data_IF_919414750648
#
_entry.id   IF_919414750648
#
_cell.length_a   1.000
_cell.length_b   1.000
_cell.length_c   1.000
_cell.angle_alpha   90.00
_cell.angle_beta   90.00
_cell.angle_gamma   90.00
#
_symmetry.space_group_name_H-M   'P 1'
#
loop_
_entity.id
_entity.type
_entity.pdbx_description
1 polymer ?
#
# COMPACT_ATOMS: atom_id res chain seq x y z
N UNK A 1 -45.07 -46.66 19.56
CA UNK A 1 -43.93 -46.36 19.66
C UNK A 1 -42.80 -47.61 19.84
N UNK A 2 -42.41 -46.99 18.33
CA UNK A 2 -41.17 -47.90 17.55
C UNK A 2 -39.74 -48.26 18.33
N UNK A 3 -39.73 -49.22 19.37
CA UNK A 3 -38.46 -49.25 20.42
C UNK A 3 -37.90 -49.82 18.87
N UNK A 4 -36.59 -48.74 18.44
CA UNK A 4 -35.34 -48.82 18.02
C UNK A 4 -33.83 -49.85 18.73
N UNK A 5 -33.93 -50.93 17.77
CA UNK A 5 -32.85 -51.57 18.63
C UNK A 5 -31.39 -51.04 18.49
N UNK A 6 -30.86 -51.35 19.94
CA UNK A 6 -29.49 -50.86 20.86
C UNK A 6 -28.88 -50.59 19.46
N UNK A 7 -28.39 -51.75 18.67
CA UNK A 7 -27.58 -51.14 17.59
C UNK A 7 -27.87 -49.99 16.73
N UNK A 8 -29.05 -49.68 16.76
CA UNK A 8 -29.37 -48.67 15.49
C UNK A 8 -29.35 -47.44 16.32
N UNK A 9 -29.49 -47.83 17.51
CA UNK A 9 -29.25 -46.23 18.43
C UNK A 9 -27.79 -45.73 18.48
N UNK A 10 -26.86 -46.92 18.40
CA UNK A 10 -24.94 -46.80 18.52
C UNK A 10 -25.43 -45.86 17.06
N UNK A 11 -25.30 -46.60 16.13
CA UNK A 11 -25.02 -46.35 14.84
C UNK A 11 -25.67 -45.03 14.29
N UNK A 12 -26.88 -44.11 14.85
CA UNK A 12 -27.41 -43.14 14.99
C UNK A 12 -26.34 -41.70 15.62
N UNK A 13 -26.16 -42.52 16.66
CA UNK A 13 -25.05 -41.73 17.60
C UNK A 13 -23.78 -41.24 16.89
N UNK A 14 -23.33 -42.25 16.66
CA UNK A 14 -21.94 -42.49 16.01
C UNK A 14 -21.91 -41.37 14.19
N UNK A 15 -22.77 -41.53 13.54
CA UNK A 15 -23.44 -40.55 12.65
C UNK A 15 -23.61 -39.16 13.27
N UNK A 16 -24.35 -38.99 13.92
CA UNK A 16 -24.47 -37.35 14.56
C UNK A 16 -22.89 -37.02 15.32
N UNK A 17 -22.49 -37.59 16.24
CA UNK A 17 -20.78 -37.74 16.57
C UNK A 17 -19.88 -37.30 14.95
N UNK A 18 -20.24 -37.69 14.21
CA UNK A 18 -19.20 -37.66 13.13
C UNK A 18 -19.61 -35.98 12.16
N UNK A 19 -21.03 -36.36 12.14
CA UNK A 19 -21.66 -35.15 11.76
C UNK A 19 -21.23 -33.53 12.61
N UNK A 20 -21.01 -33.55 13.70
CA UNK A 20 -21.21 -32.66 14.64
C UNK A 20 -19.07 -32.42 14.86
N UNK A 21 -18.35 -32.93 14.36
CA UNK A 21 -16.91 -32.96 14.49
C UNK A 21 -16.72 -32.91 13.24
N UNK A 22 -17.38 -32.85 11.87
CA UNK A 22 -17.26 -32.40 10.79
C UNK A 22 -17.78 -30.54 10.43
N UNK A 23 -18.63 -30.67 11.50
CA UNK A 23 -19.58 -29.33 11.35
C UNK A 23 -18.65 -28.54 12.09
N UNK A 24 -17.65 -28.82 13.44
CA UNK A 24 -17.08 -28.01 13.88
C UNK A 24 -15.47 -27.64 13.36
N UNK A 25 -15.11 -28.67 12.14
CA UNK A 25 -13.83 -28.33 11.92
C UNK A 25 -14.55 -27.42 10.88
N UNK A 26 -15.01 -27.42 9.89
CA UNK A 26 -16.23 -26.67 8.99
C UNK A 26 -16.20 -25.26 9.22
N UNK A 27 -16.65 -25.00 10.78
CA UNK A 27 -16.75 -23.56 10.94
C UNK A 27 -15.54 -23.13 11.45
N UNK A 28 -15.11 -23.75 12.00
CA UNK A 28 -12.93 -23.28 12.48
C UNK A 28 -12.48 -23.26 11.26
N UNK A 29 -12.59 -23.92 10.57
CA UNK A 29 -12.03 -23.81 9.25
C UNK A 29 -12.57 -22.36 8.21
N UNK A 30 -13.57 -22.10 8.08
CA UNK A 30 -14.24 -20.92 7.79
C UNK A 30 -13.92 -19.26 8.35
N UNK A 31 -13.81 -19.86 9.90
CA UNK A 31 -12.76 -18.45 10.70
C UNK A 31 -11.57 -18.49 10.31
N UNK A 32 -10.69 -19.59 10.48
CA UNK A 32 -9.22 -19.38 10.75
C UNK A 32 -8.54 -18.94 9.27
N UNK A 33 -8.85 -19.91 8.00
CA UNK A 33 -8.57 -19.57 6.74
C UNK A 33 -8.42 -17.71 6.58
N UNK A 34 -9.71 -17.30 6.46
CA UNK A 34 -9.73 -15.89 6.19
C UNK A 34 -9.01 -15.22 6.94
N UNK A 35 -8.61 -15.08 8.69
CA UNK A 35 -7.76 -14.41 9.09
C UNK A 35 -6.60 -14.81 9.02
N UNK A 36 -6.37 -16.07 8.86
CA UNK A 36 -4.72 -16.22 8.57
C UNK A 36 -4.36 -15.92 7.44
N UNK A 37 -4.97 -15.43 6.43
CA UNK A 37 -4.35 -15.33 5.35
C UNK A 37 -4.87 -13.42 4.87
N UNK A 38 -5.46 -12.61 5.77
CA UNK A 38 -5.52 -11.41 5.98
C UNK A 38 -4.22 -11.08 6.83
N UNK A 39 -4.04 -11.99 7.62
CA UNK A 39 -2.58 -11.38 8.79
C UNK A 39 -1.32 -11.68 7.52
N UNK A 40 -1.26 -12.98 7.12
CA UNK A 40 -0.15 -13.31 6.32
C UNK A 40 0.00 -12.37 5.02
N UNK A 41 -0.99 -11.99 4.29
CA UNK A 41 -1.13 -10.75 3.31
C UNK A 41 -0.79 -9.51 3.66
N UNK A 42 -1.10 -8.71 4.82
CA UNK A 42 -0.23 -8.11 5.53
C UNK A 42 1.07 -7.85 5.88
N UNK A 43 1.44 -9.03 6.28
CA UNK A 43 2.93 -8.54 6.45
C UNK A 43 3.86 -9.16 5.23
N UNK A 44 3.15 -9.87 4.31
CA UNK A 44 4.16 -10.19 3.20
C UNK A 44 4.24 -9.00 2.16
N UNK A 45 2.67 -7.86 2.42
CA UNK A 45 3.28 -6.59 1.51
C UNK A 45 3.67 -5.80 2.05
N UNK A 46 3.90 -5.98 3.51
CA UNK A 46 4.90 -4.81 3.94
C UNK A 46 6.90 -5.02 4.19
N UNK A 47 6.47 -6.65 4.10
CA UNK A 47 8.00 -6.81 4.02
C UNK A 47 8.50 -6.52 2.21
N UNK A 48 7.65 -7.22 1.59
CA UNK A 48 7.77 -6.68 -0.16
C UNK A 48 8.13 -5.34 0.36
N UNK A 49 7.59 -4.12 0.43
CA UNK A 49 7.46 -2.97 0.33
C UNK A 49 9.19 -2.44 0.99
N UNK A 50 9.45 -3.02 2.58
CA UNK A 50 10.69 -2.62 2.70
C UNK A 50 11.81 -2.86 2.41
N UNK A 51 11.83 -3.90 1.71
CA UNK A 51 12.98 -4.92 0.63
C UNK A 51 13.07 -4.03 -0.28
N UNK A 52 11.65 -3.61 -1.27
CA UNK A 52 11.76 -2.71 -2.22
C UNK A 52 12.42 -1.46 -2.03
N UNK A 53 11.90 -0.54 -0.88
CA UNK A 53 12.32 0.98 -0.39
C UNK A 53 13.81 0.47 -0.23
N UNK A 54 14.73 -0.66 0.47
CA UNK A 54 16.00 -0.69 1.00
C UNK A 54 16.62 -0.64 -0.54
N UNK A 55 16.11 -1.25 -1.66
CA UNK A 55 16.81 -1.31 -2.97
C UNK A 55 16.57 0.03 -3.43
N UNK A 56 15.84 0.62 -3.39
CA UNK A 56 15.62 2.02 -3.90
C UNK A 56 16.79 2.71 -3.13
N UNK A 57 17.19 3.16 -2.00
CA UNK A 57 17.79 4.12 -1.11
C UNK A 57 19.39 3.27 -1.90
N UNK A 58 19.49 2.27 -1.64
CA UNK A 58 20.71 1.30 -2.16
C UNK A 58 21.06 1.88 -3.85
N UNK A 59 20.38 1.75 -4.54
CA UNK A 59 20.23 2.26 -6.07
C UNK A 59 20.74 3.69 -6.27
N UNK A 60 19.80 4.79 -5.22
CA UNK A 60 19.89 5.60 -5.40
C UNK A 60 21.33 6.27 -4.85
N UNK A 61 21.63 5.94 -3.82
CA UNK A 61 22.81 5.93 -3.39
C UNK A 61 24.53 5.77 -4.29
N UNK A 62 24.59 4.55 -5.10
CA UNK A 62 25.04 3.92 -5.59
C UNK A 62 25.09 4.86 -7.13
N UNK A 63 23.98 5.46 -7.91
CA UNK A 63 24.30 6.24 -8.72
C UNK A 63 23.96 7.67 -8.36
N UNK A 64 23.91 7.82 -7.33
CA UNK A 64 24.00 9.61 -6.98
C UNK A 64 24.75 10.17 -7.67
N UNK A 65 24.54 11.31 -8.54
CA UNK A 65 23.36 12.44 -8.61
C UNK A 65 22.09 12.02 -9.78
N UNK A 66 22.32 10.50 -10.38
CA UNK A 66 21.82 10.61 -11.61
C UNK A 66 20.38 10.16 -11.72
N UNK A 67 20.45 9.24 -10.51
CA UNK A 67 19.10 8.74 -10.55
C UNK A 67 18.11 9.22 -9.97
N UNK A 68 18.56 10.61 -8.67
CA UNK A 68 17.75 10.97 -8.18
C UNK A 68 18.45 12.07 -7.16
N UNK A 69 17.69 13.29 -6.75
CA UNK A 69 18.10 14.06 -5.77
C UNK A 69 17.57 13.72 -4.03
N UNK A 70 18.67 14.54 -3.75
CA UNK A 70 17.67 14.49 -2.18
C UNK A 70 16.33 14.37 -1.46
N UNK A 71 15.75 15.35 -2.36
CA UNK A 71 14.09 14.55 -1.91
C UNK A 71 13.76 13.19 -2.14
N UNK A 72 14.36 12.58 -2.92
CA UNK A 72 14.47 10.79 -3.43
C UNK A 72 14.79 10.44 -2.32
N UNK A 73 15.85 10.26 -1.32
CA UNK A 73 16.65 10.04 0.09
C UNK A 73 15.55 10.31 1.09
N UNK A 74 15.21 11.75 1.31
CA UNK A 74 14.51 11.92 1.90
C UNK A 74 13.09 11.31 1.71
N UNK A 75 12.52 11.49 0.89
CA UNK A 75 11.46 10.10 0.77
C UNK A 75 11.35 8.73 0.90
N UNK A 76 12.14 8.28 0.96
CA UNK A 76 12.39 6.68 0.82
C UNK A 76 12.80 6.50 2.34
N UNK A 77 13.84 7.18 3.01
CA UNK A 77 13.81 7.14 4.49
C UNK A 77 12.70 7.44 5.28
N UNK A 78 11.85 8.08 5.20
CA UNK A 78 10.40 8.55 5.71
C UNK A 78 10.03 7.63 5.41
N UNK A 79 9.74 7.02 4.48
CA UNK A 79 8.72 5.86 3.90
C UNK A 79 8.57 4.75 5.00
N UNK A 80 10.35 4.22 4.91
CA UNK A 80 11.20 2.96 4.96
C UNK A 80 10.40 2.60 6.83
N UNK A 81 11.32 3.96 7.73
CA UNK A 81 11.11 4.18 9.06
C UNK A 81 9.53 4.06 9.21
N UNK A 82 8.81 4.80 8.70
CA UNK A 82 7.33 4.68 9.06
C UNK A 82 6.61 3.38 8.56
N UNK A 83 6.84 2.44 7.54
CA UNK A 83 6.03 1.11 7.18
C UNK A 83 7.05 -0.03 8.30
N UNK A 84 8.20 0.18 8.50
CA UNK A 84 9.65 -1.17 9.50
C UNK A 84 8.72 -0.49 10.75
N UNK A 85 8.53 0.51 11.55
CA UNK A 85 7.83 0.90 12.87
C UNK A 85 6.26 0.35 12.95
N UNK A 86 5.61 0.50 11.80
CA UNK A 86 4.15 0.13 11.54
C UNK A 86 4.44 -1.94 11.67
N UNK A 87 4.92 -2.56 10.88
CA UNK A 87 5.31 -3.65 10.64
C UNK A 87 5.70 -4.26 11.96
N UNK A 88 6.60 -3.68 13.11
CA UNK A 88 7.11 -3.99 13.55
C UNK A 88 6.67 -3.51 15.39
N UNK A 89 5.46 -2.46 15.10
CA UNK A 89 4.56 -2.36 16.37
C UNK A 89 3.36 -2.95 16.16
N UNK A 90 2.35 -3.09 15.12
CA UNK A 90 1.24 -3.28 14.57
C UNK A 90 0.84 -2.15 14.45
N UNK A 91 1.20 -1.00 14.81
CA UNK A 91 0.67 0.32 15.15
C UNK A 91 0.45 0.80 13.40
N UNK A 92 -0.87 1.81 13.60
CA UNK A 92 -0.82 3.02 12.19
C UNK A 92 -1.19 2.19 10.69
N UNK A 93 -1.02 0.86 10.94
CA UNK A 93 -1.57 0.16 9.76
C UNK A 93 -2.41 0.97 8.61
N UNK A 94 -2.99 1.09 8.66
CA UNK A 94 -4.30 1.91 8.08
C UNK A 94 -3.48 3.29 7.15
N UNK A 95 -3.00 3.92 7.95
CA UNK A 95 -2.15 5.18 7.78
C UNK A 95 -0.72 4.63 6.71
N UNK A 96 -0.40 3.65 7.07
CA UNK A 96 0.99 3.19 6.41
C UNK A 96 0.62 2.18 4.97
N UNK A 97 -0.70 2.06 4.82
CA UNK A 97 -1.48 1.52 3.52
C UNK A 97 -1.40 2.20 2.99
N UNK A 98 -2.65 3.23 3.08
CA UNK A 98 -2.74 4.70 2.51
C UNK A 98 -1.38 5.50 2.04
N UNK A 99 -0.24 5.41 2.53
CA UNK A 99 0.82 5.97 2.11
C UNK A 99 1.64 4.88 0.84
N UNK A 100 1.53 3.83 1.35
CA UNK A 100 1.69 2.93 0.16
C UNK A 100 0.53 2.51 -1.16
N UNK A 101 -0.26 3.25 -1.12
CA UNK A 101 -1.14 3.57 -2.40
C UNK A 101 0.02 4.09 -3.04
N UNK A 102 0.65 5.42 -2.72
CA UNK A 102 1.14 5.92 -3.30
C UNK A 102 2.19 5.74 -4.30
N UNK A 103 2.87 4.82 -3.93
CA UNK A 103 4.14 3.83 -4.62
C UNK A 103 3.44 3.26 -6.08
N UNK A 104 2.10 3.40 -6.09
CA UNK A 104 1.51 2.35 -7.40
C UNK A 104 2.10 3.46 -8.66
N UNK A 105 2.04 4.43 -8.43
CA UNK A 105 2.51 5.81 -9.66
C UNK A 105 3.88 5.57 -10.16
N UNK A 106 4.90 5.02 -9.22
CA UNK A 106 5.79 4.70 -9.36
C UNK A 106 6.32 3.85 -10.99
N UNK A 107 5.35 2.65 -10.91
CA UNK A 107 5.78 2.37 -12.39
C UNK A 107 5.27 3.06 -13.87
N UNK A 108 4.39 4.00 -13.42
CA UNK A 108 4.32 5.22 -14.64
C UNK A 108 5.57 5.73 -14.72
N UNK A 109 6.00 6.38 -13.94
CA UNK A 109 7.27 7.43 -14.03
C UNK A 109 8.77 6.54 -14.84
N UNK A 110 8.75 5.41 -13.28
CA UNK A 110 9.53 4.44 -14.52
C UNK A 110 9.59 4.20 -15.96
N UNK A 111 8.28 3.96 -16.47
CA UNK A 111 7.71 3.85 -18.20
C UNK A 111 8.25 5.01 -18.46
N UNK A 112 7.99 6.57 -17.95
CA UNK A 112 8.31 7.74 -18.72
C UNK A 112 10.06 7.79 -19.06
N UNK A 113 10.47 7.38 -17.95
CA UNK A 113 12.31 7.18 -18.44
C UNK A 113 12.77 6.45 -19.38
N UNK A 114 12.81 5.82 -19.51
CA UNK A 114 12.45 4.32 -20.21
C UNK A 114 12.09 4.84 -21.85
N UNK A 115 10.95 5.68 -21.84
CA UNK A 115 10.73 5.78 -23.16
C UNK A 115 11.27 7.36 -23.39
N UNK A 116 11.80 7.75 -22.63
CA UNK A 116 12.77 9.30 -22.47
C UNK A 116 14.40 8.72 -23.00
N UNK A 117 14.49 7.78 -22.28
CA UNK A 117 15.75 7.13 -22.75
C UNK A 117 16.22 6.47 -24.04
N UNK A 118 14.96 5.66 -24.34
CA UNK A 118 14.97 5.51 -25.77
C UNK A 118 14.89 6.44 -26.81
N UNK A 119 14.70 7.40 -26.51
CA UNK A 119 14.59 8.67 -27.82
C UNK A 119 12.64 8.76 -27.92
N UNK A 120 11.68 8.13 -26.98
CA UNK A 120 10.65 8.23 -27.82
C UNK A 120 9.59 9.64 -27.68
N UNK A 121 9.85 10.42 -26.84
CA UNK A 121 9.40 11.75 -26.88
C UNK A 121 8.20 11.64 -27.18
N UNK A 122 8.40 11.90 -28.84
CA UNK A 122 7.27 12.14 -30.01
C UNK A 122 5.99 10.92 -29.92
N UNK A 123 6.08 9.59 -29.45
CA UNK A 123 5.80 8.76 -29.46
C UNK A 123 4.34 8.90 -28.89
N UNK A 124 2.94 8.37 -29.23
CA UNK A 124 1.74 7.82 -28.75
C UNK A 124 1.92 7.55 -26.98
N UNK A 125 2.49 6.38 -27.16
CA UNK A 125 3.20 5.87 -25.98
C UNK A 125 3.73 7.02 -24.56
N UNK A 126 4.60 8.09 -25.35
CA UNK A 126 5.09 9.18 -24.29
C UNK A 126 3.84 9.72 -24.06
N UNK A 127 2.90 10.27 -24.65
CA UNK A 127 1.66 11.13 -24.39
C UNK A 127 0.83 10.63 -23.37
N UNK A 128 0.38 8.61 -23.73
CA UNK A 128 -0.74 8.53 -22.93
C UNK A 128 -0.23 8.26 -21.40
N UNK A 129 1.50 7.66 -21.21
CA UNK A 129 1.89 7.29 -20.38
C UNK A 129 1.83 8.70 -19.11
N UNK A 130 2.12 10.15 -19.92
CA UNK A 130 1.83 11.07 -19.09
C UNK A 130 0.70 11.28 -18.93
N UNK A 131 -0.85 11.23 -19.56
CA UNK A 131 -1.45 11.35 -18.57
C UNK A 131 -2.18 10.58 -18.01
N UNK A 132 -1.50 9.16 -17.77
CA UNK A 132 -2.03 7.94 -17.16
C UNK A 132 -0.54 8.61 -15.52
N UNK A 133 -0.10 9.13 -15.75
CA UNK A 133 0.64 9.59 -14.56
C UNK A 133 0.07 10.91 -13.74
N UNK A 134 -0.56 11.44 -14.76
CA UNK A 134 -1.02 12.99 -14.06
C UNK A 134 -2.70 12.63 -13.52
N UNK A 135 -3.05 11.21 -13.91
CA UNK A 135 -4.62 11.07 -13.01
C UNK A 135 -4.33 10.48 -12.48
N UNK A 136 -3.18 9.54 -12.03
CA UNK A 136 -2.83 8.44 -10.98
C UNK A 136 -2.40 9.70 -9.50
N UNK A 137 -1.11 10.14 -10.05
CA UNK A 137 -1.02 11.03 -9.59
C UNK A 137 -1.61 11.92 -8.59
N UNK A 138 -2.94 12.79 -9.29
CA UNK A 138 -4.00 13.17 -8.62
C UNK A 138 -4.64 12.29 -7.54
N UNK A 139 -5.04 11.58 -7.75
CA UNK A 139 -5.97 9.98 -7.04
C UNK A 139 -4.82 9.73 -6.11
N UNK A 140 -3.98 9.00 -6.38
CA UNK A 140 -3.11 8.27 -5.32
C UNK A 140 -2.44 9.11 -4.05
N UNK A 141 -1.74 10.72 -4.80
CA UNK A 141 -1.29 11.15 -4.19
C UNK A 141 -1.89 12.56 -3.56
N UNK A 142 -2.57 13.10 -4.28
CA UNK A 142 -3.27 14.47 -3.69
C UNK A 142 -4.21 14.05 -3.31
N UNK A 143 -5.64 13.48 -3.50
CA UNK A 143 -7.39 13.50 -3.17
C UNK A 143 -6.85 12.69 -2.35
N UNK A 144 -5.86 11.71 -2.39
CA UNK A 144 -5.49 10.31 -0.76
C UNK A 144 -4.97 10.89 0.08
N UNK A 145 -4.15 11.73 0.08
CA UNK A 145 -3.51 12.70 0.88
C UNK A 145 -4.57 13.60 1.65
N UNK A 146 -4.98 13.81 0.85
CA UNK A 146 -6.30 14.85 1.82
C UNK A 146 -7.20 14.05 2.30
N UNK A 147 -7.36 12.98 1.70
CA UNK A 147 -8.27 12.31 2.57
C UNK A 147 -7.63 11.64 4.28
N UNK A 148 -6.49 11.17 3.71
CA UNK A 148 -5.64 10.88 4.88
C UNK A 148 -5.74 11.51 6.14
N UNK A 149 -5.13 12.95 6.05
CA UNK A 149 -5.50 14.02 6.91
C UNK A 149 -7.14 14.46 7.44
N UNK A 150 -7.66 14.30 6.69
CA UNK A 150 -9.46 14.32 6.64
C UNK A 150 -9.61 13.10 7.71
N UNK A 151 -9.43 11.77 7.68
CA UNK A 151 -9.45 10.88 8.38
C UNK A 151 -8.49 10.81 10.14
N UNK A 152 -7.28 11.36 9.80
CA UNK A 152 -6.86 11.51 10.52
C UNK A 152 -7.48 12.45 12.03
N UNK A 153 -7.92 13.45 11.38
CA UNK A 153 -8.82 14.19 11.68
C UNK A 153 -9.99 13.92 12.10
N UNK A 154 -10.89 13.19 12.10
CA UNK A 154 -11.81 12.95 12.36
C UNK A 154 -11.59 11.80 13.40
N UNK A 155 -10.70 10.89 13.36
CA UNK A 155 -10.60 9.79 13.49
C UNK A 155 -9.20 10.18 14.99
N UNK A 156 -8.99 11.35 15.43
CA UNK A 156 -7.81 11.60 16.59
C UNK A 156 -7.85 11.17 17.64
N UNK A 157 -8.87 10.87 18.25
CA UNK A 157 -9.04 10.44 19.68
C UNK A 157 -8.84 9.08 19.67
N UNK A 158 -8.91 7.93 18.12
CA UNK A 158 -8.60 6.71 18.13
C UNK A 158 -6.98 6.91 17.85
N UNK A 159 -6.54 7.85 16.95
CA UNK A 159 -4.84 8.48 16.51
C UNK A 159 -3.86 8.35 17.85
N UNK A 160 -4.68 9.29 18.83
CA UNK A 160 -4.44 9.53 20.41
C UNK A 160 -3.47 8.52 21.28
N UNK A 161 -4.08 7.19 20.96
CA UNK A 161 -3.81 6.28 21.64
C UNK A 161 -3.01 5.37 20.87
N UNK A 162 -2.23 5.58 20.27
CA UNK A 162 -1.00 5.09 19.48
C UNK A 162 0.42 5.75 20.64
N UNK A 163 1.38 4.92 20.20
CA UNK A 163 2.68 5.28 21.14
C UNK A 163 2.89 6.90 20.69
N UNK A 164 3.68 7.17 21.28
CA UNK A 164 4.24 8.71 21.14
C UNK A 164 5.35 9.04 19.94
N UNK A 165 5.73 7.47 19.53
CA UNK A 165 6.97 7.18 18.09
C UNK A 165 5.56 7.40 17.20
N UNK A 166 4.98 6.48 16.91
CA UNK A 166 4.24 5.93 16.00
C UNK A 166 3.08 7.51 15.76
N UNK A 167 2.22 8.31 16.44
CA UNK A 167 1.75 9.69 16.61
C UNK A 167 2.45 10.77 15.94
N UNK A 168 3.94 10.97 16.53
CA UNK A 168 4.83 11.54 15.43
C UNK A 168 4.99 11.23 14.00
N UNK A 169 4.98 9.36 14.05
CA UNK A 169 4.97 9.18 12.41
C UNK A 169 3.42 9.53 11.69
N UNK A 170 2.66 9.05 11.91
CA UNK A 170 1.38 9.49 11.47
C UNK A 170 1.10 11.20 10.69
N UNK A 171 1.56 11.91 11.93
CA UNK A 171 1.60 13.37 11.61
C UNK A 171 2.84 13.81 10.68
N UNK A 172 4.21 13.83 11.12
CA UNK A 172 4.96 14.43 10.12
C UNK A 172 5.40 13.52 8.99
N UNK A 173 5.46 12.25 8.57
CA UNK A 173 5.67 12.04 7.33
C UNK A 173 4.71 11.73 6.22
N UNK A 174 3.00 11.73 6.76
CA UNK A 174 2.24 12.17 5.78
C UNK A 174 2.43 13.61 4.99
N UNK A 175 2.74 14.83 6.14
CA UNK A 175 2.79 16.44 5.78
C UNK A 175 3.99 16.42 4.83
N UNK A 176 5.17 15.89 5.11
CA UNK A 176 6.32 15.88 4.92
C UNK A 176 6.23 15.08 3.44
N UNK A 177 5.60 14.27 2.81
CA UNK A 177 5.30 13.63 1.60
C UNK A 177 4.39 14.45 1.05
N UNK A 178 3.48 15.09 1.76
CA UNK A 178 2.21 15.89 0.89
C UNK A 178 2.94 17.18 0.21
N UNK A 179 4.06 18.11 0.99
CA UNK A 179 4.70 18.93 0.51
C UNK A 179 5.39 18.57 -0.91
N UNK A 180 6.17 17.13 -1.04
CA UNK A 180 6.64 16.56 -1.92
C UNK A 180 5.85 16.38 -2.62
N UNK A 181 4.43 15.66 -2.58
CA UNK A 181 3.71 15.08 -4.00
C UNK A 181 3.34 16.73 -4.70
N UNK A 182 2.88 17.63 -3.98
CA UNK A 182 2.62 18.91 -4.88
C UNK A 182 3.44 19.38 -5.39
N UNK A 183 4.33 19.60 -4.98
CA UNK A 183 6.29 19.86 -5.70
C UNK A 183 5.88 18.86 -7.06
N UNK A 184 6.40 17.37 -7.08
CA UNK A 184 6.51 16.79 -7.81
C UNK A 184 5.00 16.64 -9.18
N UNK A 185 3.81 16.98 -8.52
CA UNK A 185 2.36 17.41 -9.31
C UNK A 185 3.10 18.67 -10.03
N UNK A 186 3.42 19.44 -9.85
CA UNK A 186 3.78 20.93 -10.35
C UNK A 186 4.59 20.49 -11.24
N UNK A 187 5.99 19.54 -11.63
CA UNK A 187 6.57 18.83 -12.53
C UNK A 187 6.14 18.28 -13.49
N UNK A 188 4.98 17.65 -13.33
CA UNK A 188 3.95 16.62 -13.74
C UNK A 188 2.99 17.68 -15.09
N UNK A 189 2.50 18.16 -14.34
CA UNK A 189 1.69 19.21 -15.19
C UNK A 189 2.65 19.99 -15.94
N UNK A 190 4.02 20.85 -15.77
CA UNK A 190 4.66 21.41 -16.11
C UNK A 190 4.99 20.49 -17.42
N UNK A 191 5.64 19.48 -17.60
CA UNK A 191 5.56 18.15 -18.20
C UNK A 191 4.59 18.02 -19.35
N UNK A 192 3.85 17.76 -18.51
CA UNK A 192 2.54 17.25 -19.89
C UNK A 192 2.36 18.78 -20.51
N UNK A 193 1.52 19.55 -20.38
CA UNK A 193 1.25 20.93 -21.16
C UNK A 193 2.77 21.25 -22.38
N UNK A 194 4.06 20.77 -21.80
CA UNK A 194 5.21 20.72 -22.85
C UNK A 194 5.26 20.36 -24.08
N UNK A 195 4.26 18.59 -23.49
CA UNK A 195 4.34 17.70 -24.19
C UNK A 195 2.82 17.68 -25.38
N UNK A 196 2.12 18.15 -25.01
CA UNK A 196 0.96 19.01 -25.97
C UNK A 196 1.10 20.29 -26.64
N UNK A 197 1.94 21.08 -26.15
CA UNK A 197 2.14 21.94 -26.88
C UNK A 197 3.14 22.04 -28.21
N UNK A 198 3.92 21.12 -28.28
CA UNK A 198 4.39 20.30 -29.60
C UNK A 198 4.30 19.69 -30.17
N UNK A 199 2.73 19.25 -30.38
CA UNK A 199 2.24 18.60 -30.66
C UNK A 199 1.12 19.36 -31.73
N UNK A 200 0.81 20.93 -31.19
CA UNK A 200 0.62 21.83 -32.12
C UNK A 200 0.84 22.52 -32.83
#
# INVERSE_FOLDING_TARGET
MILLSEEATMEIQSYQNQAELLLKEYLLADSFIPYTSVICGIFACKMVSVGYFLADIGMIIWFYSSLGGIEYVIHHFLSLTAVAYSMMTGEGQLYTFMVLISETTTPGINLRWYLDTAGMKRSRAYLINGVVIFVTWLVARILLFMYLFYHVYLHFDQVKLVHSYGLLLIFVVPFILSVMNLMWFGKIIKGLRKTLAKRQ
#
